data_IF_043391242895
#
_entry.id   IF_043391242895
#
_cell.length_a   1.000
_cell.length_b   1.000
_cell.length_c   1.000
_cell.angle_alpha   90.00
_cell.angle_beta   90.00
_cell.angle_gamma   90.00
#
_symmetry.space_group_name_H-M   'P 1'
#
loop_
_entity.id
_entity.type
_entity.pdbx_description
1 polymer ?
#
# COMPACT_ATOMS: atom_id res chain seq x y z
N UNK A 1 -46.65 38.70 36.40
CA UNK A 1 -46.40 37.51 35.61
C UNK A 1 -45.53 36.79 36.41
N UNK A 2 -46.05 35.44 36.29
CA UNK A 2 -44.91 34.52 36.66
C UNK A 2 -44.74 33.06 35.83
N UNK A 3 -43.34 32.58 36.00
CA UNK A 3 -43.37 31.51 35.37
C UNK A 3 -44.39 30.29 36.55
N UNK A 4 -44.52 29.18 35.27
CA UNK A 4 -45.63 28.48 35.98
C UNK A 4 -44.74 27.41 37.28
N UNK A 5 -43.57 27.35 37.16
CA UNK A 5 -42.89 26.40 37.89
C UNK A 5 -42.56 27.24 39.05
N UNK A 6 -42.23 28.34 39.00
CA UNK A 6 -42.06 29.68 40.03
C UNK A 6 -43.71 29.46 41.00
N UNK A 7 -44.47 29.84 40.01
CA UNK A 7 -45.80 29.68 40.89
C UNK A 7 -46.77 28.75 41.77
N UNK A 8 -46.11 27.54 41.30
CA UNK A 8 -46.62 26.01 41.79
C UNK A 8 -45.40 25.77 43.12
N UNK A 9 -43.76 26.51 42.96
CA UNK A 9 -42.83 26.06 44.12
C UNK A 9 -43.43 27.21 44.82
N UNK A 10 -43.80 28.47 44.38
CA UNK A 10 -44.56 28.82 45.30
C UNK A 10 -46.11 28.74 46.34
N UNK A 11 -46.08 28.03 45.94
CA UNK A 11 -47.71 27.86 46.73
C UNK A 11 -47.30 26.52 47.60
N UNK A 12 -46.86 25.67 46.90
CA UNK A 12 -46.82 24.78 47.65
C UNK A 12 -45.62 25.07 49.08
N UNK A 13 -44.80 26.25 49.02
CA UNK A 13 -43.76 26.80 49.98
C UNK A 13 -44.87 27.00 50.78
N UNK A 14 -46.10 27.97 50.60
CA UNK A 14 -46.82 28.83 51.43
C UNK A 14 -48.32 27.90 51.66
N UNK A 15 -48.42 27.30 51.24
CA UNK A 15 -49.53 26.13 51.47
C UNK A 15 -50.86 26.79 51.45
N UNK A 16 -50.50 27.74 50.50
CA UNK A 16 -51.74 28.71 49.83
C UNK A 16 -52.00 28.98 48.34
N UNK A 17 -53.02 28.63 48.00
CA UNK A 17 -53.09 29.70 46.57
C UNK A 17 -53.28 31.00 46.13
N UNK A 18 -52.59 31.82 46.30
CA UNK A 18 -52.82 33.25 46.72
C UNK A 18 -51.68 33.81 45.50
N UNK A 19 -51.96 34.71 45.33
CA UNK A 19 -51.68 35.68 44.18
C UNK A 19 -50.73 36.50 44.97
N UNK A 20 -49.15 36.34 44.60
CA UNK A 20 -47.74 37.45 45.35
C UNK A 20 -47.86 39.37 45.22
N UNK A 21 -48.67 39.41 43.99
CA UNK A 21 -48.72 40.78 43.97
C UNK A 21 -50.11 41.24 44.48
N UNK A 22 -51.27 40.50 44.68
CA UNK A 22 -52.77 41.28 45.15
C UNK A 22 -53.19 40.56 46.03
N UNK A 23 -52.70 39.28 46.71
CA UNK A 23 -53.27 38.25 47.77
C UNK A 23 -54.64 37.56 47.64
N UNK A 24 -55.06 37.98 46.19
CA UNK A 24 -56.62 37.51 45.50
C UNK A 24 -55.87 35.70 45.48
N UNK A 25 -56.85 34.75 46.50
CA UNK A 25 -57.07 33.53 45.66
C UNK A 25 -57.00 33.43 44.08
N UNK A 26 -56.26 31.99 43.78
CA UNK A 26 -56.90 31.46 42.60
C UNK A 26 -57.57 30.69 42.41
N UNK A 27 -58.55 31.12 41.73
CA UNK A 27 -60.01 30.35 41.39
C UNK A 27 -59.68 29.62 40.15
N UNK A 28 -59.04 28.24 40.98
CA UNK A 28 -58.92 27.14 40.05
C UNK A 28 -57.99 27.33 38.46
N UNK A 29 -58.04 26.69 37.80
CA UNK A 29 -56.73 26.33 36.67
C UNK A 29 -57.01 27.44 35.47
N UNK A 30 -58.24 28.07 35.72
CA UNK A 30 -58.40 29.59 34.50
C UNK A 30 -57.22 30.83 34.86
N UNK A 31 -57.43 31.13 36.54
CA UNK A 31 -56.16 31.85 36.98
C UNK A 31 -54.96 31.65 36.57
N UNK A 32 -54.55 30.19 36.12
CA UNK A 32 -53.27 29.95 35.89
C UNK A 32 -53.11 30.02 34.21
N UNK A 33 -53.69 30.52 33.49
CA UNK A 33 -53.57 30.21 32.04
C UNK A 33 -52.25 31.24 31.60
N UNK A 34 -51.14 30.02 30.55
CA UNK A 34 -50.33 31.12 30.11
C UNK A 34 -50.82 32.16 29.31
N UNK A 35 -50.35 33.11 29.54
CA UNK A 35 -50.51 34.34 28.25
C UNK A 35 -49.82 34.02 27.17
N UNK A 36 -50.68 33.25 25.65
CA UNK A 36 -49.59 32.43 25.15
C UNK A 36 -49.01 33.29 23.79
N UNK A 37 -49.44 34.68 24.02
CA UNK A 37 -49.17 35.76 23.24
C UNK A 37 -48.06 36.46 23.64
N UNK A 38 -47.79 36.14 24.95
CA UNK A 38 -46.87 36.90 26.34
C UNK A 38 -45.69 36.39 25.58
N UNK A 39 -45.43 34.87 25.48
CA UNK A 39 -45.13 33.52 25.35
C UNK A 39 -44.26 33.75 24.53
N UNK A 40 -44.99 33.63 23.01
CA UNK A 40 -44.62 34.11 21.34
C UNK A 40 -43.90 35.31 21.30
N UNK A 41 -44.16 36.56 22.20
CA UNK A 41 -43.31 37.54 22.16
C UNK A 41 -42.07 37.08 23.12
N UNK A 42 -42.11 36.73 24.21
CA UNK A 42 -40.67 36.13 24.87
C UNK A 42 -39.87 35.46 24.10
N UNK A 43 -40.83 34.36 22.91
CA UNK A 43 -39.66 33.45 21.96
C UNK A 43 -38.94 34.14 20.98
N UNK A 44 -39.67 35.20 20.43
CA UNK A 44 -39.45 36.26 19.86
C UNK A 44 -37.99 37.39 20.18
N UNK A 45 -38.15 36.98 21.20
CA UNK A 45 -37.00 38.15 21.82
C UNK A 45 -35.23 37.84 21.16
N UNK A 46 -34.67 38.74 20.80
CA UNK A 46 -33.14 38.06 20.47
C UNK A 46 -32.26 37.96 21.92
N UNK A 47 -31.76 36.62 22.15
CA UNK A 47 -31.07 36.42 22.92
C UNK A 47 -29.05 36.72 22.75
N UNK A 48 -28.08 36.62 23.22
CA UNK A 48 -26.59 36.51 22.82
C UNK A 48 -26.11 35.21 23.12
N UNK A 49 -25.59 34.13 22.91
CA UNK A 49 -25.31 32.83 23.01
C UNK A 49 -24.54 33.19 24.33
N UNK A 50 -24.69 32.15 25.21
CA UNK A 50 -24.22 31.66 26.76
C UNK A 50 -22.55 31.42 26.52
N UNK A 51 -22.43 31.23 25.27
CA UNK A 51 -20.75 30.67 24.76
C UNK A 51 -19.94 31.75 24.13
N UNK A 52 -20.56 32.86 24.69
CA UNK A 52 -19.66 33.62 24.02
C UNK A 52 -19.08 34.05 22.31
N UNK A 53 -20.38 33.04 21.29
CA UNK A 53 -20.35 32.51 20.13
C UNK A 53 -20.10 33.96 19.32
N UNK A 54 -21.18 35.10 19.89
CA UNK A 54 -21.31 36.43 19.24
C UNK A 54 -22.48 36.49 18.22
N UNK A 55 -23.65 35.48 18.03
CA UNK A 55 -24.64 35.68 17.52
C UNK A 55 -25.72 35.79 18.40
N UNK A 56 -26.71 36.86 17.72
CA UNK A 56 -28.02 37.31 18.27
C UNK A 56 -28.59 36.49 17.75
N UNK A 57 -29.02 35.11 18.62
CA UNK A 57 -30.66 34.56 17.94
C UNK A 57 -31.67 34.74 18.75
N UNK A 58 -33.19 34.53 17.86
CA UNK A 58 -34.17 34.12 18.53
C UNK A 58 -33.86 33.32 20.08
N UNK A 59 -34.86 33.43 21.03
CA UNK A 59 -35.41 32.54 22.59
C UNK A 59 -35.48 31.39 21.76
N UNK A 60 -36.45 31.48 20.88
CA UNK A 60 -37.19 30.03 20.15
C UNK A 60 -35.82 28.82 19.85
N UNK A 61 -35.08 29.54 18.76
CA UNK A 61 -33.98 28.81 18.85
C UNK A 61 -33.00 28.35 19.13
N UNK A 62 -32.59 29.02 20.32
CA UNK A 62 -31.54 29.11 21.13
C UNK A 62 -31.12 28.00 21.96
N UNK A 63 -31.87 26.95 22.42
CA UNK A 63 -31.88 25.93 22.39
C UNK A 63 -31.08 25.05 21.37
N UNK A 64 -31.76 25.02 20.17
CA UNK A 64 -31.57 24.28 19.10
C UNK A 64 -30.21 24.65 18.22
N UNK A 65 -29.41 26.33 18.31
CA UNK A 65 -28.14 26.38 18.19
C UNK A 65 -27.26 25.92 19.41
N UNK A 66 -27.88 26.26 20.50
CA UNK A 66 -26.54 25.28 21.49
C UNK A 66 -26.44 24.07 21.20
N UNK A 67 -27.14 23.38 20.62
CA UNK A 67 -27.13 21.77 20.73
C UNK A 67 -26.59 21.44 19.51
N UNK A 68 -26.60 22.06 18.52
CA UNK A 68 -26.32 21.83 17.30
C UNK A 68 -25.32 22.96 16.41
N UNK A 69 -25.52 23.62 16.29
CA UNK A 69 -24.55 25.21 15.19
C UNK A 69 -23.43 25.64 16.39
N UNK A 70 -23.53 26.06 17.69
CA UNK A 70 -22.65 26.29 18.86
C UNK A 70 -21.10 25.94 18.61
N UNK A 71 -20.52 26.78 17.87
CA UNK A 71 -19.07 26.16 17.67
C UNK A 71 -18.58 26.48 19.28
N UNK A 72 -18.61 27.55 19.99
CA UNK A 72 -17.83 27.18 21.25
C UNK A 72 -18.99 26.70 22.09
N UNK A 73 -19.99 25.84 21.76
CA UNK A 73 -20.06 25.16 22.77
C UNK A 73 -19.78 24.06 23.04
N UNK A 74 -19.18 22.98 24.57
CA UNK A 74 -18.38 22.82 25.01
C UNK A 74 -19.07 20.83 25.13
N UNK A 75 -18.65 19.96 24.14
CA UNK A 75 -18.98 19.10 22.96
C UNK A 75 -18.03 17.59 23.81
N UNK A 76 -18.68 16.49 24.28
CA UNK A 76 -18.26 15.64 25.18
C UNK A 76 -17.67 14.95 24.10
N UNK A 77 -15.76 14.41 24.34
CA UNK A 77 -15.37 13.62 23.32
C UNK A 77 -15.48 12.45 22.44
N UNK A 78 -15.61 12.12 21.83
CA UNK A 78 -16.62 10.85 20.78
C UNK A 78 -15.42 9.47 21.59
N UNK A 79 -13.89 10.02 22.01
CA UNK A 79 -13.72 8.74 22.73
C UNK A 79 -13.81 8.96 24.15
N UNK A 80 -15.17 9.49 24.67
CA UNK A 80 -15.51 8.82 25.70
C UNK A 80 -16.20 7.99 26.22
N UNK A 81 -16.23 6.95 25.12
CA UNK A 81 -16.91 5.81 25.18
C UNK A 81 -15.44 4.95 25.58
N UNK A 82 -14.39 5.39 25.02
CA UNK A 82 -12.68 4.49 25.72
C UNK A 82 -12.26 5.14 26.77
N UNK A 83 -12.66 6.26 27.29
CA UNK A 83 -12.39 6.59 29.09
C UNK A 83 -12.17 8.18 28.29
N UNK A 84 -12.14 8.76 27.68
CA UNK A 84 -11.78 10.31 27.14
C UNK A 84 -12.58 11.24 27.80
N UNK A 85 -12.73 11.61 29.45
CA UNK A 85 -13.43 12.76 29.91
C UNK A 85 -13.52 14.30 29.49
N UNK A 86 -13.06 13.96 28.56
CA UNK A 86 -12.60 15.79 28.33
C UNK A 86 -14.00 16.26 27.64
N UNK A 87 -14.18 17.71 27.89
CA UNK A 87 -14.94 18.44 27.04
C UNK A 87 -14.34 19.87 26.26
N UNK A 88 -14.87 19.89 24.88
CA UNK A 88 -13.64 20.37 24.00
C UNK A 88 -14.42 21.49 23.08
N UNK A 89 -14.40 22.39 23.08
CA UNK A 89 -15.13 23.38 21.93
C UNK A 89 -15.31 22.51 20.77
N UNK A 90 -16.42 22.71 20.46
CA UNK A 90 -17.26 21.86 19.06
C UNK A 90 -16.14 22.49 17.75
N UNK A 91 -15.40 23.71 17.86
CA UNK A 91 -14.68 23.91 16.68
C UNK A 91 -13.22 23.03 16.81
N UNK A 92 -13.21 23.00 18.28
CA UNK A 92 -11.72 22.36 18.52
C UNK A 92 -11.31 20.93 18.53
N UNK A 93 -12.88 20.26 18.39
CA UNK A 93 -13.02 18.86 18.37
C UNK A 93 -12.41 18.25 17.76
N UNK A 94 -12.20 18.76 16.33
CA UNK A 94 -11.46 17.74 15.31
C UNK A 94 -10.16 17.56 15.44
N UNK A 95 -9.11 18.47 15.92
CA UNK A 95 -8.11 18.57 16.44
C UNK A 95 -8.06 18.32 17.36
N UNK A 96 -8.63 18.01 18.70
CA UNK A 96 -8.58 17.15 19.93
C UNK A 96 -8.68 15.68 19.57
N UNK A 97 -9.71 15.14 18.45
CA UNK A 97 -9.60 13.27 17.79
C UNK A 97 -8.60 13.74 17.23
N UNK A 98 -8.01 13.86 16.59
CA UNK A 98 -6.56 14.02 15.77
C UNK A 98 -5.75 13.87 17.06
N UNK A 99 -5.46 14.62 17.85
CA UNK A 99 -4.36 14.53 19.28
C UNK A 99 -5.31 13.67 20.63
N UNK A 100 -6.32 13.01 21.08
CA UNK A 100 -6.37 12.42 21.63
C UNK A 100 -5.79 11.28 22.01
N UNK A 101 -5.20 10.97 23.80
CA UNK A 101 -4.63 9.90 23.81
C UNK A 101 -5.60 8.40 23.68
N UNK A 102 -6.59 8.67 23.69
CA UNK A 102 -7.62 7.59 23.80
C UNK A 102 -8.39 6.93 21.93
N UNK A 103 -7.73 7.68 21.36
CA UNK A 103 -7.57 7.30 19.65
C UNK A 103 -7.07 5.88 19.84
N UNK A 104 -7.94 5.44 18.53
CA UNK A 104 -7.24 4.41 18.06
C UNK A 104 -6.11 4.47 17.24
N UNK A 105 -5.19 3.52 17.37
CA UNK A 105 -3.49 3.35 16.09
C UNK A 105 -3.38 2.54 15.89
N UNK A 106 -2.57 1.65 15.06
CA UNK A 106 -2.54 0.40 14.39
C UNK A 106 -1.07 0.76 15.25
N UNK A 107 -0.65 -0.45 15.91
CA UNK A 107 0.83 -0.13 15.90
C UNK A 107 1.63 -0.95 14.53
N UNK A 108 2.53 0.15 13.88
CA UNK A 108 3.46 0.07 12.52
C UNK A 108 3.70 -1.71 12.51
N UNK A 109 4.31 -1.69 13.76
CA UNK A 109 5.24 -2.82 13.55
C UNK A 109 4.96 -4.09 13.78
N UNK A 110 3.48 -4.59 14.24
CA UNK A 110 3.00 -6.08 14.19
C UNK A 110 1.37 -5.79 13.68
N UNK A 111 0.84 -4.71 13.41
CA UNK A 111 -0.29 -4.52 13.11
C UNK A 111 -1.66 -4.52 14.04
N UNK A 112 -1.02 -4.74 15.65
CA UNK A 112 -2.39 -4.41 16.41
C UNK A 112 -3.02 -3.27 16.91
N UNK A 113 -4.37 -3.20 16.59
CA UNK A 113 -5.03 -1.62 17.23
C UNK A 113 -4.85 -1.92 18.51
N UNK A 114 -4.58 -0.75 19.04
CA UNK A 114 -5.04 -0.51 20.45
C UNK A 114 -5.20 0.85 20.39
N UNK A 115 -5.67 1.26 21.80
CA UNK A 115 -5.40 3.06 21.79
C UNK A 115 -4.32 3.14 21.96
N UNK A 116 -4.32 4.83 21.66
CA UNK A 116 -2.78 5.87 21.77
C UNK A 116 -1.93 5.34 23.11
N UNK A 117 -2.69 5.65 23.86
CA UNK A 117 -1.87 5.41 25.25
C UNK A 117 -1.51 4.29 25.67
N UNK A 118 -2.06 3.14 25.57
CA UNK A 118 -1.62 1.54 25.31
C UNK A 118 -0.55 1.14 24.56
N UNK A 119 -0.03 2.23 23.24
CA UNK A 119 0.45 1.78 22.43
C UNK A 119 2.29 1.60 22.90
N UNK A 120 2.54 2.77 23.57
CA UNK A 120 3.72 2.42 24.27
C UNK A 120 3.62 1.01 24.99
N UNK A 121 2.96 0.85 25.85
CA UNK A 121 2.80 -0.46 26.90
C UNK A 121 3.10 -2.04 25.05
N UNK A 122 2.54 -1.60 24.55
CA UNK A 122 1.97 -2.78 23.68
C UNK A 122 3.47 -2.91 22.82
N UNK A 123 4.30 -1.92 22.27
CA UNK A 123 5.27 -1.29 21.45
C UNK A 123 6.56 -2.55 22.40
N UNK A 124 6.49 -2.00 23.62
CA UNK A 124 7.41 -2.96 24.85
C UNK A 124 7.31 -4.37 25.02
N UNK A 125 6.38 -4.89 24.67
CA UNK A 125 6.30 -6.45 24.68
C UNK A 125 6.81 -7.27 23.92
N UNK A 126 7.54 -8.13 24.01
CA UNK A 126 8.62 -8.73 23.60
C UNK A 126 8.12 -9.25 22.15
N UNK A 127 6.57 -9.68 21.89
CA UNK A 127 6.04 -10.42 21.20
C UNK A 127 5.85 -9.59 20.36
N UNK A 128 5.63 -7.85 20.49
CA UNK A 128 5.42 -7.23 19.11
C UNK A 128 7.11 -6.99 18.22
N UNK A 129 8.14 -6.96 19.56
CA UNK A 129 9.45 -7.10 18.89
C UNK A 129 10.19 -7.83 18.28
N UNK A 130 9.61 -8.95 18.30
CA UNK A 130 10.20 -10.06 17.60
C UNK A 130 9.04 -10.17 16.45
N UNK A 131 7.59 -9.71 16.02
CA UNK A 131 7.01 -9.64 15.30
C UNK A 131 7.39 -8.61 14.14
N UNK A 132 8.02 -7.29 14.84
CA UNK A 132 8.62 -6.36 13.90
C UNK A 132 9.81 -6.59 13.09
N UNK A 133 10.87 -7.38 14.29
CA UNK A 133 12.21 -7.94 13.47
C UNK A 133 11.60 -9.30 12.49
N UNK A 134 10.91 -10.13 12.65
CA UNK A 134 10.42 -10.92 11.65
C UNK A 134 10.03 -10.41 10.10
N UNK A 135 8.84 -8.87 10.81
CA UNK A 135 8.73 -8.06 9.61
C UNK A 135 9.46 -7.40 8.63
N UNK A 136 10.66 -7.05 9.58
CA UNK A 136 12.25 -6.15 9.01
C UNK A 136 12.82 -7.49 7.92
N UNK A 137 13.14 -8.18 8.71
CA UNK A 137 14.11 -9.21 8.08
C UNK A 137 12.57 -9.83 6.69
N UNK A 138 11.84 -10.52 6.19
CA UNK A 138 10.73 -10.37 5.74
C UNK A 138 11.16 -9.46 4.25
N UNK A 139 11.34 -8.07 4.52
CA UNK A 139 11.18 -6.96 3.68
C UNK A 139 12.90 -6.81 3.02
N UNK A 140 14.01 -7.07 3.84
CA UNK A 140 15.20 -6.77 3.39
C UNK A 140 15.11 -8.22 2.41
N UNK A 141 14.70 -9.71 2.59
CA UNK A 141 14.82 -10.44 1.90
C UNK A 141 14.11 -10.09 0.74
N UNK A 142 12.82 -9.70 0.69
CA UNK A 142 12.54 -9.19 -0.36
C UNK A 142 12.87 -8.76 -1.37
N UNK A 143 13.40 -7.46 -0.82
CA UNK A 143 14.34 -5.84 -1.37
C UNK A 143 15.66 -6.57 -2.24
N UNK A 144 15.93 -7.80 -1.64
CA UNK A 144 17.70 -8.13 -2.00
C UNK A 144 17.32 -9.15 -3.54
N UNK A 145 16.11 -9.95 -3.16
CA UNK A 145 15.65 -10.81 -4.18
C UNK A 145 15.30 -9.71 -5.09
N UNK A 146 14.81 -8.59 -5.21
CA UNK A 146 14.19 -8.44 -6.55
C UNK A 146 15.47 -7.31 -7.00
N UNK A 147 16.63 -6.91 -6.00
CA UNK A 147 17.48 -6.27 -6.24
C UNK A 147 18.31 -7.40 -7.32
N UNK A 148 18.27 -8.64 -6.93
CA UNK A 148 19.23 -9.80 -8.03
C UNK A 148 18.17 -10.12 -9.33
N UNK A 149 16.84 -10.07 -9.43
CA UNK A 149 16.26 -10.07 -10.57
C UNK A 149 16.52 -8.78 -11.09
N UNK A 150 16.64 -7.72 -10.40
CA UNK A 150 16.90 -6.38 -11.60
C UNK A 150 18.31 -6.46 -12.08
N UNK A 151 19.08 -6.59 -11.62
CA UNK A 151 20.60 -7.09 -11.51
C UNK A 151 20.74 -7.82 -13.44
N UNK A 152 20.14 -9.63 -12.73
CA UNK A 152 20.26 -10.13 -13.73
C UNK A 152 19.56 -9.57 -14.99
N UNK A 153 18.53 -8.86 -14.64
CA UNK A 153 17.69 -8.14 -16.28
C UNK A 153 18.48 -7.19 -17.16
N UNK A 154 19.77 -6.16 -15.81
CA UNK A 154 20.41 -5.55 -16.60
C UNK A 154 21.39 -6.33 -16.99
N UNK A 155 22.56 -7.57 -16.50
CA UNK A 155 23.66 -8.00 -17.50
C UNK A 155 23.12 -8.57 -18.53
N UNK A 156 22.09 -9.36 -18.51
CA UNK A 156 21.17 -9.75 -19.92
C UNK A 156 21.57 -8.58 -20.91
N UNK A 157 20.66 -7.49 -20.78
CA UNK A 157 20.83 -6.24 -21.33
C UNK A 157 22.30 -5.84 -21.92
N UNK A 158 23.08 -5.96 -20.66
CA UNK A 158 24.72 -5.45 -21.21
C UNK A 158 25.12 -6.38 -22.18
N UNK A 159 25.32 -7.41 -22.05
CA UNK A 159 25.65 -8.34 -22.94
C UNK A 159 25.13 -8.60 -24.28
N UNK A 160 23.87 -8.27 -24.37
CA UNK A 160 23.25 -8.41 -25.76
C UNK A 160 23.72 -6.69 -26.52
N UNK A 161 23.69 -5.83 -25.86
CA UNK A 161 24.49 -4.37 -26.04
C UNK A 161 25.95 -4.81 -26.98
N UNK A 162 26.73 -5.88 -25.93
CA UNK A 162 28.13 -6.18 -26.25
C UNK A 162 28.53 -6.59 -28.02
N UNK A 163 26.99 -7.84 -27.57
CA UNK A 163 27.28 -8.72 -28.38
C UNK A 163 26.77 -7.92 -30.10
N UNK A 164 25.78 -6.51 -29.74
CA UNK A 164 25.44 -6.04 -31.00
C UNK A 164 26.52 -5.21 -31.38
N UNK A 165 27.57 -4.41 -30.73
CA UNK A 165 28.67 -3.68 -30.83
C UNK A 165 29.57 -5.00 -32.11
N UNK A 166 30.43 -5.90 -30.93
CA UNK A 166 30.87 -6.46 -31.64
C UNK A 166 30.25 -6.93 -33.56
N UNK A 167 29.49 -7.04 -33.15
CA UNK A 167 28.79 -7.79 -34.79
C UNK A 167 29.10 -6.34 -35.51
N UNK A 168 28.60 -5.31 -35.20
CA UNK A 168 28.55 -4.11 -36.21
C UNK A 168 30.26 -3.98 -36.17
N UNK A 169 31.03 -3.90 -35.36
CA UNK A 169 32.53 -3.93 -35.84
C UNK A 169 32.83 -4.99 -36.85
N UNK A 170 32.41 -6.21 -36.93
CA UNK A 170 32.73 -7.06 -37.81
C UNK A 170 32.29 -6.45 -38.91
N UNK A 171 30.66 -6.30 -39.11
CA UNK A 171 30.30 -5.69 -40.46
C UNK A 171 31.30 -4.66 -41.09
N UNK A 172 31.57 -3.76 -40.29
CA UNK A 172 31.74 -2.55 -40.69
C UNK A 172 33.83 -3.31 -41.70
N UNK A 173 34.22 -3.81 -40.40
CA UNK A 173 35.54 -4.70 -41.10
C UNK A 173 35.25 -5.42 -42.42
N UNK A 174 34.28 -6.45 -42.90
CA UNK A 174 33.79 -6.56 -43.90
C UNK A 174 33.70 -5.62 -44.87
N UNK A 175 32.64 -4.16 -44.79
CA UNK A 175 32.64 -3.16 -45.69
C UNK A 175 33.93 -3.05 -45.89
N UNK A 176 34.50 -2.22 -45.24
CA UNK A 176 35.74 -1.80 -45.57
C UNK A 176 36.74 -2.97 -46.39
N UNK A 177 36.85 -4.01 -45.86
CA UNK A 177 37.85 -5.22 -46.91
C UNK A 177 36.99 -5.21 -48.28
N UNK A 178 35.86 -5.03 -48.49
CA UNK A 178 35.20 -5.10 -49.56
C UNK A 178 34.87 -4.13 -50.41
N UNK A 179 34.98 -2.82 -50.27
CA UNK A 179 35.71 -1.74 -50.94
C UNK A 179 36.84 -1.83 -50.97
N UNK A 180 38.05 -2.03 -50.31
CA UNK A 180 39.20 -2.29 -50.76
C UNK A 180 39.52 -2.86 -52.30
N UNK A 181 38.61 -4.28 -52.36
CA UNK A 181 38.69 -5.45 -52.88
C UNK A 181 37.98 -4.52 -54.78
N UNK A 182 36.88 -4.09 -54.13
CA UNK A 182 36.53 -3.03 -55.19
C UNK A 182 37.35 -1.46 -55.97
N UNK A 183 37.62 -1.51 -55.29
CA UNK A 183 38.93 0.16 -55.85
C UNK A 183 40.21 -0.90 -56.50
N UNK A 184 40.59 -1.92 -56.23
CA UNK A 184 41.67 -2.60 -56.57
C UNK A 184 40.94 -3.20 -57.70
N UNK A 185 39.80 -4.03 -57.98
CA UNK A 185 39.35 -4.52 -59.21
C UNK A 185 39.45 -3.05 -60.69
N UNK A 186 38.75 -1.85 -59.58
CA UNK A 186 39.07 -0.50 -60.82
C UNK A 186 39.93 -0.24 -61.26
N UNK A 187 41.39 -1.01 -60.78
CA UNK A 187 42.73 -0.26 -60.66
C UNK A 187 43.15 -1.16 -61.78
N UNK A 188 42.77 -2.37 -61.80
CA UNK A 188 43.05 -3.36 -62.45
C UNK A 188 42.20 -3.21 -64.17
N UNK A 189 40.95 -2.53 -63.73
CA UNK A 189 40.52 -2.87 -65.05
C UNK A 189 40.70 -1.58 -65.33
N UNK A 190 41.66 -0.46 -64.81
CA UNK A 190 41.83 0.95 -65.95
C UNK A 190 43.45 0.77 -66.44
N UNK A 191 44.15 -0.26 -65.72
CA UNK A 191 45.31 -0.90 -66.11
C UNK A 191 45.00 -1.04 -67.49
N UNK A 192 44.49 -2.09 -67.63
CA UNK A 192 43.69 -3.04 -69.32
C UNK A 192 43.55 -1.96 -69.94
N UNK A 193 43.17 -1.03 -69.82
CA UNK A 193 42.59 0.35 -70.82
C UNK A 193 43.76 0.83 -71.34
N UNK A 194 45.30 1.04 -70.76
CA UNK A 194 46.15 1.63 -71.38
C UNK A 194 47.88 0.48 -71.78
N UNK A 195 47.30 -0.68 -72.01
CA UNK A 195 47.82 -1.77 -72.58
C UNK A 195 47.38 -2.34 -73.53
N UNK A 196 46.95 -2.09 -74.87
CA UNK A 196 47.00 -2.54 -75.48
C UNK A 196 48.33 -2.65 -76.34
N UNK A 197 49.45 -3.26 -76.08
CA UNK A 197 50.36 -4.26 -76.53
C UNK A 197 51.44 -4.57 -75.71
N UNK A 198 51.50 -6.01 -76.04
CA UNK A 198 52.70 -6.78 -75.43
C UNK A 198 52.20 -7.27 -74.22
N UNK A 199 52.80 -8.78 -74.19
CA UNK A 199 53.41 -10.01 -73.92
C UNK A 199 52.84 -10.44 -72.30
N UNK A 200 52.95 -11.69 -71.96
CA UNK A 200 52.89 -12.71 -71.51
C UNK A 200 53.52 -12.41 -70.07
N UNK A 201 53.25 -12.93 -69.01
CA UNK A 201 53.98 -14.04 -67.91
C UNK A 201 53.00 -13.48 -66.43
N UNK A 202 52.82 -14.89 -66.20
CA UNK A 202 51.86 -14.99 -65.34
C UNK A 202 52.55 -14.57 -63.93
N UNK A 203 51.35 -14.18 -62.87
CA UNK A 203 51.83 -14.74 -61.20
C UNK A 203 50.50 -15.13 -60.61
N UNK A 204 50.55 -16.06 -60.39
CA UNK A 204 49.97 -16.85 -58.87
C UNK A 204 48.73 -16.24 -58.03
N UNK A 205 47.96 -17.23 -58.33
CA UNK A 205 46.68 -17.14 -57.68
C UNK A 205 46.70 -18.05 -56.80
N UNK A 206 46.71 -17.56 -55.42
CA UNK A 206 47.14 -18.29 -54.38
C UNK A 206 46.07 -17.61 -53.26
N UNK A 207 45.25 -18.28 -53.20
CA UNK A 207 44.17 -18.50 -52.06
C UNK A 207 45.10 -19.44 -51.05
N UNK A 208 44.80 -18.50 -49.85
CA UNK A 208 44.76 -19.20 -48.55
C UNK A 208 43.94 -19.94 -48.15
N UNK A 209 44.12 -21.03 -47.30
CA UNK A 209 42.98 -21.71 -46.18
C UNK A 209 42.51 -21.25 -45.68
N UNK A 210 41.73 -21.22 -45.01
CA UNK A 210 40.59 -21.06 -43.84
C UNK A 210 40.51 -22.74 -43.78
N UNK A 211 41.11 -23.31 -42.38
CA UNK A 211 40.72 -24.76 -41.61
C UNK A 211 42.41 -24.74 -41.42
N UNK A 212 42.86 -25.56 -40.55
CA UNK A 212 42.13 -25.49 -39.26
C UNK A 212 43.28 -25.29 -37.94
N UNK A 213 42.73 -25.36 -36.66
CA UNK A 213 43.28 -26.02 -35.22
C UNK A 213 42.83 -25.65 -34.34
N UNK A 214 41.90 -26.58 -34.19
CA UNK A 214 40.87 -27.28 -32.95
C UNK A 214 41.77 -27.26 -32.18
N UNK A 215 41.08 -26.97 -30.31
CA UNK A 215 41.53 -27.07 -29.31
C UNK A 215 43.27 -25.77 -28.33
N UNK A 216 42.49 -25.35 -27.29
CA UNK A 216 42.84 -25.73 -26.32
C UNK A 216 42.13 -25.32 -24.86
N UNK A 217 41.45 -26.08 -24.72
CA UNK A 217 40.45 -26.39 -23.88
C UNK A 217 41.57 -25.85 -21.74
N UNK A 218 41.44 -25.20 -21.10
CA UNK A 218 42.07 -24.72 -20.02
C UNK A 218 41.19 -25.16 -18.79
N UNK A 219 41.28 -25.84 -18.39
CA UNK A 219 40.87 -26.58 -17.17
C UNK A 219 40.48 -25.09 -16.15
N UNK A 220 38.95 -25.41 -15.79
CA UNK A 220 38.92 -24.91 -14.38
C UNK A 220 38.64 -26.17 -13.50
N UNK A 221 38.75 -26.57 -12.59
CA UNK A 221 38.83 -28.00 -11.61
C UNK A 221 37.62 -26.79 -10.75
N UNK A 222 36.45 -28.34 -10.73
CA UNK A 222 35.80 -28.49 -9.96
C UNK A 222 35.30 -30.00 -9.38
N UNK A 223 35.85 -30.54 -8.25
CA UNK A 223 35.46 -31.90 -7.86
C UNK A 223 34.39 -32.58 -8.07
N UNK A 224 34.31 -34.25 -8.39
CA UNK A 224 32.59 -34.56 -8.89
C UNK A 224 32.48 -34.98 -7.50
N UNK A 225 30.97 -34.30 -6.85
CA UNK A 225 30.64 -35.54 -5.59
C UNK A 225 29.66 -36.17 -6.12
N UNK A 226 29.90 -37.84 -5.90
CA UNK A 226 29.05 -38.59 -6.01
C UNK A 226 27.68 -38.56 -6.80
N UNK A 227 27.67 -38.64 -8.33
CA UNK A 227 25.96 -38.64 -9.03
C UNK A 227 25.70 -40.74 -8.45
N UNK A 228 25.23 -40.84 -7.47
CA UNK A 228 24.43 -42.40 -7.38
C UNK A 228 22.94 -42.33 -8.70
N UNK A 229 23.53 -42.89 -9.66
CA UNK A 229 22.54 -43.69 -10.50
C UNK A 229 20.74 -43.54 -10.36
N UNK A 230 19.85 -43.01 -9.71
CA UNK A 230 18.55 -42.81 -9.94
C UNK A 230 18.66 -43.35 -11.00
N UNK A 231 17.89 -44.48 -11.73
CA UNK A 231 17.02 -45.42 -12.54
C UNK A 231 15.64 -45.07 -12.20
N UNK A 232 14.88 -43.95 -13.28
CA UNK A 232 14.27 -44.31 -13.08
C UNK A 232 13.45 -42.78 -12.37
N UNK A 233 14.06 -41.44 -11.46
CA UNK A 233 13.25 -40.77 -11.33
C UNK A 233 13.16 -39.70 -13.14
N UNK A 234 12.30 -39.01 -12.83
CA UNK A 234 11.75 -37.77 -13.82
C UNK A 234 11.49 -36.66 -13.15
N UNK A 235 11.90 -35.67 -13.61
CA UNK A 235 11.91 -34.09 -13.58
C UNK A 235 10.72 -33.46 -13.95
N UNK A 236 9.88 -33.17 -13.40
CA UNK A 236 8.42 -31.51 -13.49
C UNK A 236 9.19 -30.43 -14.44
N UNK A 237 8.59 -30.80 -15.33
CA UNK A 237 8.56 -29.69 -16.81
C UNK A 237 8.17 -28.07 -16.22
N UNK A 238 7.73 -28.17 -14.74
CA UNK A 238 7.20 -26.82 -14.72
C UNK A 238 7.40 -26.49 -13.33
N UNK A 239 8.22 -27.06 -12.40
CA UNK A 239 9.25 -26.58 -11.09
C UNK A 239 10.63 -27.06 -11.30
N UNK A 240 10.83 -28.08 -12.52
CA UNK A 240 12.32 -28.53 -12.47
C UNK A 240 12.63 -30.02 -11.51
N UNK A 241 12.21 -30.20 -10.61
CA UNK A 241 12.34 -31.38 -9.39
C UNK A 241 12.31 -32.78 -10.04
N UNK A 242 13.15 -33.17 -9.31
CA UNK A 242 12.70 -34.42 -10.05
C UNK A 242 12.23 -35.45 -8.73
N UNK A 243 11.42 -36.48 -9.31
CA UNK A 243 10.40 -37.18 -8.59
C UNK A 243 9.90 -38.68 -9.09
N UNK A 244 10.02 -39.60 -8.18
CA UNK A 244 9.87 -40.70 -9.01
C UNK A 244 7.78 -40.96 -8.76
N UNK A 245 7.72 -41.61 -10.16
CA UNK A 245 6.38 -41.76 -10.26
C UNK A 245 5.47 -42.38 -9.44
N UNK A 246 6.19 -43.80 -8.68
CA UNK A 246 5.55 -44.07 -7.91
C UNK A 246 5.72 -44.39 -6.54
N UNK A 247 6.09 -43.54 -6.34
CA UNK A 247 6.47 -43.15 -4.64
C UNK A 247 6.23 -41.73 -4.74
N UNK A 248 5.85 -40.74 -4.98
CA UNK A 248 5.11 -39.23 -5.15
C UNK A 248 4.48 -39.08 -3.86
N UNK A 249 4.79 -38.39 -3.20
CA UNK A 249 3.44 -38.16 -1.71
C UNK A 249 2.92 -37.26 -2.22
N UNK A 250 1.41 -36.59 -1.67
CA UNK A 250 0.76 -35.61 -1.20
C UNK A 250 1.49 -34.21 -1.37
N UNK A 251 2.56 -34.41 -0.75
CA UNK A 251 3.34 -33.21 -0.20
C UNK A 251 4.35 -32.64 -1.95
N UNK A 252 4.38 -33.30 -2.86
CA UNK A 252 5.24 -33.16 -3.78
C UNK A 252 4.59 -32.06 -4.49
N UNK A 253 5.36 -31.61 -5.83
CA UNK A 253 5.40 -30.32 -6.02
C UNK A 253 3.50 -29.80 -6.64
N UNK A 254 3.20 -28.68 -6.51
CA UNK A 254 1.83 -28.07 -6.44
C UNK A 254 1.47 -29.06 -8.19
N UNK A 255 1.49 -29.38 -8.79
CA UNK A 255 1.24 -29.69 -10.19
C UNK A 255 1.18 -31.19 -10.70
N UNK A 256 1.89 -32.07 -9.25
CA UNK A 256 2.02 -33.24 -9.09
C UNK A 256 1.37 -33.85 -8.08
N UNK A 257 0.12 -34.20 -7.63
CA UNK A 257 -0.65 -35.36 -6.79
C UNK A 257 -0.18 -36.61 -7.02
N UNK A 258 0.02 -37.00 -5.74
CA UNK A 258 0.97 -38.31 -6.06
C UNK A 258 -0.24 -39.36 -6.17
N UNK A 259 0.63 -40.42 -6.32
CA UNK A 259 -0.16 -42.26 -7.16
C UNK A 259 -2.26 -41.62 -6.74
N UNK A 260 -2.70 -41.31 -8.25
CA UNK A 260 -4.21 -41.64 -7.91
C UNK A 260 -4.48 -43.00 -7.62
N UNK A 261 -4.54 -43.42 -6.77
CA UNK A 261 -5.10 -44.77 -6.25
C UNK A 261 -6.44 -44.86 -6.87
N UNK A 262 -6.26 -46.05 -8.38
CA UNK A 262 -7.00 -46.14 -8.99
C UNK A 262 -8.23 -46.82 -8.17
N UNK A 263 -9.45 -46.71 -8.82
CA UNK A 263 -10.56 -46.77 -7.85
C UNK A 263 -10.49 -48.71 -7.83
N UNK A 264 -10.78 -49.19 -6.95
CA UNK A 264 -11.84 -50.33 -6.85
C UNK A 264 -13.25 -50.14 -6.28
N UNK A 265 -13.80 -50.46 -7.31
CA UNK A 265 -15.07 -50.58 -7.46
C UNK A 265 -15.83 -51.70 -6.05
N UNK A 266 -16.62 -51.26 -5.75
CA UNK A 266 -17.79 -52.74 -5.00
C UNK A 266 -18.45 -52.11 -4.59
N UNK A 267 -19.82 -52.10 -4.79
CA UNK A 267 -21.15 -52.88 -5.25
C UNK A 267 -21.35 -53.67 -4.28
N UNK A 268 -22.21 -53.08 -2.91
CA UNK A 268 -23.19 -53.44 -2.71
C UNK A 268 -23.71 -53.10 -1.23
#
# INVERSE_FOLDING_TARGET
>A
MFCSACLVRRSARIKADICSTCETPYHGPSCRQADEGFKRKLLNLNAICNYKCGMKIKMAHLPEHLKDECQQAPVPCPNAIKGCKKKVKRCDLNKHIDECNFRVVTCEACGHVTIFQDLFTHQSRKKCLERKLKQQVIRELRHAHQEVINHRSNVKRDHIRLDIEQTKKVIQHARYLQERKQKLHQLLLSQNNNDAINSESGDSFFLTDLEELKNKDTSLSSTPVHSRSTVGSQQCDRCLKHFFPGKNHGKSCRWHEGPVSICLSYSK
#
